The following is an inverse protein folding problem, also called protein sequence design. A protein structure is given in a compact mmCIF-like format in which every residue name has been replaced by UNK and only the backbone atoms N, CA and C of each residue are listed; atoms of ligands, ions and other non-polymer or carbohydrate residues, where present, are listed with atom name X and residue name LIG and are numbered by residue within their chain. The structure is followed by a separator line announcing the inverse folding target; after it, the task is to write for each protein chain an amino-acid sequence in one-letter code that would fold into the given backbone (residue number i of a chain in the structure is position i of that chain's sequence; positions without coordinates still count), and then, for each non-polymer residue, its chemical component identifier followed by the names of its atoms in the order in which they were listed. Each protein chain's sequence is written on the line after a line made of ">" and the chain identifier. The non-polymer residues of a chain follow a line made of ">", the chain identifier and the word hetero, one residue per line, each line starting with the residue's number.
data_IF_788434074755
#
_entry.id   IF_788434074755
#
_cell.length_a   1.000
_cell.length_b   1.000
_cell.length_c   1.000
_cell.angle_alpha   90.00
_cell.angle_beta   90.00
_cell.angle_gamma   90.00
#
_symmetry.space_group_name_H-M   'P 1'
#
loop_
_entity.id
_entity.type
_entity.pdbx_description
1 polymer ?
#
# COMPACT_ATOMS: atom_id res chain seq x y z
N UNK A 1 46.61 2.90 -72.27
CA UNK A 1 45.30 3.40 -71.44
C UNK A 1 45.83 4.87 -70.63
N UNK A 2 46.05 5.84 -71.11
CA UNK A 2 46.59 6.73 -70.29
C UNK A 2 45.84 7.26 -68.92
N UNK A 3 45.85 7.22 -67.75
CA UNK A 3 45.14 7.47 -66.78
C UNK A 3 45.19 9.14 -66.40
N UNK A 4 44.55 9.91 -66.92
CA UNK A 4 44.47 11.50 -66.41
C UNK A 4 44.75 11.18 -65.36
N UNK A 5 45.70 12.30 -65.15
CA UNK A 5 46.12 12.54 -63.96
C UNK A 5 45.08 13.03 -63.42
N UNK A 6 44.01 13.54 -62.24
CA UNK A 6 42.77 14.06 -61.93
C UNK A 6 43.53 15.24 -60.96
N UNK A 7 43.58 16.50 -61.63
CA UNK A 7 44.02 17.84 -60.84
C UNK A 7 44.00 17.93 -59.60
N UNK A 8 45.12 18.06 -58.92
CA UNK A 8 44.99 18.53 -57.26
C UNK A 8 44.55 19.00 -56.87
N UNK A 9 44.47 20.09 -57.56
CA UNK A 9 44.05 21.68 -56.91
C UNK A 9 42.26 21.34 -56.48
N UNK A 10 41.62 20.50 -57.62
CA UNK A 10 40.10 19.60 -58.14
C UNK A 10 39.97 18.41 -56.52
N UNK A 11 40.63 17.96 -56.76
CA UNK A 11 40.82 16.88 -55.03
C UNK A 11 41.27 17.71 -54.03
N UNK A 12 41.71 18.45 -53.60
CA UNK A 12 42.15 19.18 -52.89
C UNK A 12 40.82 20.33 -52.25
N UNK A 13 40.12 20.87 -53.35
CA UNK A 13 39.21 21.74 -53.09
C UNK A 13 37.92 20.37 -52.80
N UNK A 14 37.70 19.48 -53.57
CA UNK A 14 36.43 18.18 -52.42
C UNK A 14 36.57 17.95 -51.52
N UNK A 15 37.77 17.88 -50.96
CA UNK A 15 38.33 17.33 -49.58
C UNK A 15 37.97 18.57 -48.71
N UNK A 16 38.37 19.38 -48.87
CA UNK A 16 37.80 20.65 -48.42
C UNK A 16 36.41 20.83 -48.40
N UNK A 17 36.00 20.83 -48.89
CA UNK A 17 34.34 21.03 -48.89
C UNK A 17 33.65 19.54 -47.62
N UNK A 18 34.10 18.53 -48.01
CA UNK A 18 33.99 16.67 -47.58
C UNK A 18 34.11 17.06 -46.12
N UNK A 19 35.50 17.93 -45.47
CA UNK A 19 35.78 18.34 -44.35
C UNK A 19 34.50 19.36 -43.79
N UNK A 20 34.73 20.33 -44.59
CA UNK A 20 33.83 21.38 -43.94
C UNK A 20 31.70 20.46 -43.70
N UNK A 21 31.84 19.99 -44.75
CA UNK A 21 30.19 19.07 -44.40
C UNK A 21 30.49 18.22 -43.18
N UNK A 22 31.57 17.73 -42.99
CA UNK A 22 31.63 16.57 -41.65
C UNK A 22 31.68 17.17 -40.33
N UNK A 23 32.28 18.71 -40.59
CA UNK A 23 31.99 19.44 -39.24
C UNK A 23 31.07 19.54 -38.93
N UNK A 24 30.50 20.53 -40.58
CA UNK A 24 29.08 20.99 -40.22
C UNK A 24 27.62 19.66 -39.54
N UNK A 25 28.20 18.37 -40.23
CA UNK A 25 27.26 17.24 -39.82
C UNK A 25 28.08 16.44 -38.41
N UNK A 26 28.93 16.54 -37.92
CA UNK A 26 29.01 16.82 -36.50
C UNK A 26 28.67 17.69 -35.17
N UNK A 27 28.92 19.12 -35.92
CA UNK A 27 27.95 20.52 -35.23
C UNK A 27 26.04 20.12 -34.78
N UNK A 28 25.51 19.64 -35.95
CA UNK A 28 24.42 18.86 -36.06
C UNK A 28 24.02 17.85 -34.99
N UNK A 29 24.87 16.86 -35.04
CA UNK A 29 24.99 15.59 -34.48
C UNK A 29 24.91 16.08 -33.02
N UNK A 30 25.83 16.57 -32.32
CA UNK A 30 25.94 17.17 -30.74
C UNK A 30 25.12 17.82 -30.56
N UNK A 31 24.64 18.66 -31.26
CA UNK A 31 23.22 19.94 -30.91
C UNK A 31 21.85 19.39 -31.11
N UNK A 32 21.67 18.32 -31.83
CA UNK A 32 20.56 17.34 -31.85
C UNK A 32 20.26 16.77 -30.49
N UNK A 33 18.75 16.96 -29.62
CA UNK A 33 18.35 16.49 -28.75
C UNK A 33 16.79 15.42 -29.22
N UNK A 34 17.70 14.18 -29.16
CA UNK A 34 16.49 13.51 -29.41
C UNK A 34 15.26 13.44 -28.58
N UNK A 35 13.99 14.52 -29.05
CA UNK A 35 12.84 15.22 -28.01
C UNK A 35 12.31 13.85 -27.89
N UNK A 36 12.39 12.22 -28.01
CA UNK A 36 11.62 11.14 -27.44
C UNK A 36 12.14 10.44 -26.62
N UNK A 37 12.94 10.81 -25.86
CA UNK A 37 13.94 10.48 -24.74
C UNK A 37 13.80 11.48 -23.58
N UNK A 38 12.67 12.63 -23.29
CA UNK A 38 12.56 13.19 -22.41
C UNK A 38 12.02 12.70 -20.83
N UNK A 39 13.09 12.59 -20.17
CA UNK A 39 12.28 11.75 -18.61
C UNK A 39 12.34 12.69 -17.60
N UNK A 40 11.17 13.35 -17.34
CA UNK A 40 10.76 14.44 -16.68
C UNK A 40 9.73 13.81 -15.56
N UNK A 41 9.89 14.25 -14.37
CA UNK A 41 8.52 13.68 -12.77
C UNK A 41 8.19 14.98 -12.60
N UNK A 42 6.68 14.12 -12.21
CA UNK A 42 5.71 15.71 -11.61
C UNK A 42 5.70 14.84 -10.09
N UNK A 43 6.16 14.94 -9.17
CA UNK A 43 6.51 14.24 -8.02
C UNK A 43 5.30 15.07 -7.03
N UNK A 44 4.15 14.54 -6.64
CA UNK A 44 3.11 14.70 -5.50
C UNK A 44 3.04 13.77 -4.83
N UNK A 45 3.14 13.93 -3.43
CA UNK A 45 2.94 13.40 -2.51
C UNK A 45 1.00 12.57 -2.24
N UNK A 46 0.29 13.99 -3.01
CA UNK A 46 -1.05 13.71 -3.16
C UNK A 46 -1.78 14.54 -3.73
N UNK A 47 -2.21 14.55 -4.91
CA UNK A 47 -2.69 15.57 -6.43
C UNK A 47 -3.52 16.25 -5.65
N UNK A 48 -3.21 17.07 -4.26
CA UNK A 48 -4.42 18.18 -4.02
C UNK A 48 -3.95 19.67 -4.04
N UNK A 49 -5.15 20.34 -3.90
CA UNK A 49 -4.81 22.39 -4.04
C UNK A 49 -3.97 22.76 -2.53
N UNK A 50 -3.19 23.50 -2.81
CA UNK A 50 -2.14 23.69 -1.45
C UNK A 50 -1.24 23.60 -1.14
N UNK A 51 -0.77 22.50 -1.91
CA UNK A 51 0.52 21.74 -1.52
C UNK A 51 1.63 22.11 -2.64
N UNK A 52 2.81 21.76 -2.38
CA UNK A 52 3.92 22.11 -3.08
C UNK A 52 4.32 20.88 -3.95
N UNK A 53 3.90 21.29 -4.73
CA UNK A 53 4.19 19.95 -6.01
C UNK A 53 5.67 19.87 -6.67
N UNK A 54 6.56 18.64 -6.42
CA UNK A 54 8.08 18.78 -7.01
C UNK A 54 7.78 18.35 -8.31
N UNK A 55 8.83 19.57 -9.42
CA UNK A 55 8.98 19.21 -11.03
C UNK A 55 10.40 18.99 -11.01
N UNK A 56 10.94 17.92 -11.49
CA UNK A 56 12.07 18.14 -12.17
C UNK A 56 12.54 17.18 -13.15
N UNK A 57 13.54 17.53 -14.21
CA UNK A 57 13.97 16.56 -15.39
C UNK A 57 15.86 16.17 -15.25
N UNK A 58 15.23 14.60 -15.85
CA UNK A 58 16.67 13.67 -16.18
C UNK A 58 16.96 13.86 -17.27
N UNK A 59 16.65 14.52 -18.16
CA UNK A 59 16.72 14.24 -19.72
C UNK A 59 18.14 14.50 -20.16
N UNK A 60 18.58 13.83 -20.59
CA UNK A 60 20.22 13.61 -21.12
C UNK A 60 20.57 14.78 -22.13
N UNK A 61 21.53 15.56 -21.93
CA UNK A 61 21.93 16.91 -22.82
C UNK A 61 21.15 17.55 -23.06
N UNK A 62 20.15 17.75 -21.95
CA UNK A 62 19.45 19.07 -21.85
C UNK A 62 20.16 20.02 -21.03
N UNK A 63 20.20 21.56 -21.95
CA UNK A 63 20.92 22.54 -21.13
C UNK A 63 20.21 23.58 -20.79
N UNK A 64 18.74 23.97 -21.22
CA UNK A 64 17.49 24.47 -20.27
C UNK A 64 16.60 23.92 -20.25
N UNK A 65 16.08 25.05 -19.28
CA UNK A 65 14.51 24.01 -19.08
C UNK A 65 13.44 25.71 -19.05
N UNK A 66 12.15 24.85 -19.60
CA UNK A 66 11.40 26.03 -19.07
C UNK A 66 10.24 25.35 -18.96
N UNK A 67 9.32 25.55 -17.55
CA UNK A 67 8.43 25.07 -16.96
C UNK A 67 7.13 26.03 -16.95
N UNK A 68 5.75 25.77 -17.37
CA UNK A 68 5.15 26.49 -17.02
C UNK A 68 4.12 25.20 -16.78
N UNK A 69 3.13 25.80 -15.35
CA UNK A 69 2.30 25.02 -14.63
C UNK A 69 1.18 25.07 -15.23
N UNK A 70 0.46 25.75 -16.31
CA UNK A 70 -1.00 25.48 -16.87
C UNK A 70 -2.21 26.48 -16.02
N UNK A 71 -1.45 26.97 -14.59
CA UNK A 71 -2.24 28.01 -13.84
C UNK A 71 -2.24 29.58 -14.09
N UNK A 72 -1.66 29.99 -14.97
CA UNK A 72 -1.41 31.16 -15.20
C UNK A 72 -0.26 31.98 -14.52
N UNK A 73 0.24 31.16 -13.56
CA UNK A 73 1.77 31.46 -12.93
C UNK A 73 2.61 31.68 -14.05
N UNK A 74 3.84 32.33 -13.23
CA UNK A 74 4.93 32.62 -14.19
C UNK A 74 6.23 31.31 -14.38
N UNK A 75 5.92 31.24 -15.37
CA UNK A 75 7.30 29.68 -16.27
C UNK A 75 8.44 29.96 -14.91
N UNK A 76 8.64 28.89 -14.86
CA UNK A 76 10.29 28.82 -14.20
C UNK A 76 11.33 27.87 -15.02
N UNK A 77 12.64 28.38 -15.22
CA UNK A 77 13.57 27.99 -16.12
C UNK A 77 14.31 27.25 -15.25
N UNK A 78 14.50 26.69 -13.98
CA UNK A 78 15.60 25.85 -13.27
C UNK A 78 15.09 24.36 -13.42
N UNK A 79 16.29 23.50 -13.57
CA UNK A 79 15.84 21.67 -13.49
C UNK A 79 14.93 21.65 -12.52
N UNK A 80 15.01 21.71 -11.65
CA UNK A 80 14.30 21.41 -10.57
C UNK A 80 13.55 22.67 -9.76
N UNK A 81 12.17 22.18 -9.72
CA UNK A 81 11.82 23.80 -9.00
C UNK A 81 9.98 23.01 -8.41
N UNK A 82 9.62 23.53 -7.25
CA UNK A 82 8.38 23.24 -6.55
C UNK A 82 7.11 24.68 -7.06
N UNK A 83 6.27 23.91 -7.17
CA UNK A 83 5.19 24.97 -7.39
C UNK A 83 3.84 24.49 -6.55
N UNK A 84 3.30 25.64 -6.33
CA UNK A 84 2.11 25.21 -5.28
C UNK A 84 0.66 25.81 -6.00
N UNK A 85 -0.32 24.88 -6.07
CA UNK A 85 -1.25 25.53 -7.02
C UNK A 85 -2.91 25.75 -6.09
N UNK A 86 -3.33 26.76 -5.98
CA UNK A 86 -4.16 27.43 -5.47
C UNK A 86 -5.57 26.70 -5.01
N UNK A 87 -6.28 26.47 -6.57
CA UNK A 87 -7.09 25.72 -6.51
C UNK A 87 -7.21 24.42 -7.18
N UNK A 88 -8.32 23.54 -6.83
CA UNK A 88 -8.41 22.33 -7.31
C UNK A 88 -8.56 22.67 -8.99
N UNK A 89 -8.73 21.66 -9.23
CA UNK A 89 -8.71 21.63 -11.04
C UNK A 89 -7.65 20.74 -12.04
N UNK A 90 -7.88 20.59 -13.15
CA UNK A 90 -6.86 20.36 -14.46
C UNK A 90 -6.29 21.21 -14.72
N UNK A 91 -4.64 20.48 -14.54
CA UNK A 91 -4.14 21.80 -15.17
C UNK A 91 -2.93 21.08 -16.26
N UNK A 92 -2.55 21.95 -17.40
CA UNK A 92 -1.75 20.90 -18.42
C UNK A 92 -0.10 21.81 -18.02
N UNK A 93 0.85 21.17 -17.52
CA UNK A 93 1.91 21.87 -17.38
C UNK A 93 2.87 21.38 -18.39
N UNK A 94 3.51 22.12 -18.84
CA UNK A 94 4.20 21.73 -20.13
C UNK A 94 6.10 22.52 -19.50
N UNK A 95 6.39 21.33 -20.23
CA UNK A 95 8.25 21.29 -19.81
C UNK A 95 9.05 21.29 -21.68
N UNK A 96 9.59 22.87 -21.74
CA UNK A 96 10.30 23.01 -23.06
C UNK A 96 11.77 22.85 -22.97
N UNK A 97 12.06 22.17 -22.99
CA UNK A 97 13.63 21.62 -23.14
C UNK A 97 14.64 22.38 -24.17
N UNK A 98 15.63 22.98 -24.06
CA UNK A 98 16.41 23.14 -25.45
C UNK A 98 16.03 24.35 -25.76
N UNK A 99 14.50 24.91 -25.66
CA UNK A 99 13.80 25.72 -26.53
C UNK A 99 13.10 24.92 -27.81
N UNK A 100 13.14 24.10 -28.15
CA UNK A 100 12.63 22.99 -28.81
C UNK A 100 12.32 22.08 -28.67
N UNK A 101 12.57 21.05 -27.52
CA UNK A 101 11.53 19.97 -27.03
C UNK A 101 10.32 20.48 -26.56
N UNK A 102 8.82 20.32 -26.38
CA UNK A 102 7.81 20.18 -25.52
C UNK A 102 7.12 19.30 -25.25
N UNK A 103 7.00 19.13 -24.13
CA UNK A 103 6.29 18.63 -23.39
C UNK A 103 5.44 18.63 -22.64
N UNK A 104 3.94 17.70 -22.40
CA UNK A 104 3.14 18.14 -21.57
C UNK A 104 2.20 16.84 -21.14
N UNK A 105 2.10 17.80 -19.35
CA UNK A 105 1.28 16.33 -18.73
C UNK A 105 0.26 17.10 -18.05
N UNK A 106 -1.18 16.12 -18.20
CA UNK A 106 -2.31 16.36 -17.19
C UNK A 106 -2.29 16.22 -16.04
N UNK A 107 -2.21 17.41 -14.99
CA UNK A 107 -2.11 16.93 -13.47
C UNK A 107 -3.78 17.66 -13.00
N UNK A 108 -4.06 16.39 -12.12
CA UNK A 108 -5.55 16.77 -11.46
C UNK A 108 -5.37 16.83 -10.32
N UNK A 109 -5.95 18.41 -9.28
CA UNK A 109 -5.43 18.42 -8.27
C UNK A 109 -7.37 18.31 -7.91
N UNK A 110 -6.95 16.98 -6.40
CA UNK A 110 -8.77 17.18 -5.73
C UNK A 110 -8.17 18.36 -4.74
N UNK A 111 -9.50 19.31 -3.95
CA UNK A 111 -10.11 20.13 -2.77
C UNK A 111 -8.78 19.14 -1.75
N UNK A 112 -8.33 19.82 -0.92
CA UNK A 112 -7.92 19.43 0.26
C UNK A 112 -9.27 19.39 1.62
N UNK A 113 -10.21 20.57 1.22
CA UNK A 113 -10.68 20.67 2.55
C UNK A 113 -12.21 19.61 2.11
N UNK A 114 -12.07 19.13 0.95
CA UNK A 114 -13.76 18.13 0.87
C UNK A 114 -13.29 16.97 1.38
N UNK A 115 -12.41 16.61 1.28
CA UNK A 115 -11.97 15.01 2.26
C UNK A 115 -12.01 15.16 3.80
N UNK A 116 -12.28 16.60 4.30
CA UNK A 116 -12.44 16.19 5.92
C UNK A 116 -14.22 16.25 6.15
N UNK A 117 -14.88 16.78 5.20
CA UNK A 117 -16.31 17.37 5.14
C UNK A 117 -17.24 15.64 5.15
N UNK A 118 -16.51 14.46 4.48
CA UNK A 118 -17.44 13.38 4.10
C UNK A 118 -17.29 12.71 5.15
N UNK A 119 -16.06 12.37 5.76
CA UNK A 119 -15.73 11.36 6.85
C UNK A 119 -15.77 10.03 6.65
N UNK A 120 -14.64 9.00 7.10
CA UNK A 120 -14.42 7.79 7.17
C UNK A 120 -15.79 6.80 7.23
N UNK A 121 -16.51 6.28 5.75
CA UNK A 121 -17.07 5.23 5.87
C UNK A 121 -17.37 4.27 6.66
N UNK A 122 -18.25 3.79 7.67
CA UNK A 122 -18.66 2.79 8.56
C UNK A 122 -19.12 1.74 8.00
N UNK A 123 -18.57 0.49 8.43
CA UNK A 123 -19.58 -1.11 7.97
C UNK A 123 -20.06 -1.40 9.25
N UNK A 124 -21.60 -1.79 8.79
CA UNK A 124 -22.14 -2.84 9.34
C UNK A 124 -22.18 -4.11 9.50
N UNK A 125 -21.83 -4.58 10.58
CA UNK A 125 -21.75 -6.22 10.46
C UNK A 125 -22.17 -6.68 12.20
N UNK A 126 -22.64 -7.82 12.14
CA UNK A 126 -22.33 -8.57 13.52
C UNK A 126 -21.09 -8.62 14.34
N UNK A 127 -20.89 -8.30 15.52
CA UNK A 127 -19.62 -8.47 15.89
C UNK A 127 -18.96 -10.24 16.14
N UNK A 128 -19.98 -11.00 15.94
CA UNK A 128 -19.44 -12.83 16.15
C UNK A 128 -20.78 -13.39 14.99
N UNK A 129 -19.47 -14.23 14.31
CA UNK A 129 -20.52 -15.09 13.18
C UNK A 129 -20.03 -16.67 13.41
N UNK A 130 -20.61 -17.48 12.83
CA UNK A 130 -20.22 -18.89 12.39
C UNK A 130 -19.70 -19.25 11.24
N UNK A 131 -18.35 -20.34 11.42
CA UNK A 131 -17.77 -20.69 10.03
C UNK A 131 -19.17 -21.19 9.11
N UNK A 132 -18.94 -21.07 8.30
CA UNK A 132 -20.03 -21.87 6.76
C UNK A 132 -21.26 -20.79 6.76
N UNK A 133 -21.89 -19.83 7.88
CA UNK A 133 -22.97 -19.04 7.71
C UNK A 133 -22.86 -18.18 6.92
N UNK A 134 -23.59 -17.65 6.11
CA UNK A 134 -23.76 -16.52 5.18
C UNK A 134 -23.87 -15.14 6.21
N UNK A 135 -23.00 -14.15 5.92
CA UNK A 135 -23.13 -12.95 6.92
C UNK A 135 -23.04 -11.60 5.88
N UNK A 136 -23.83 -10.87 5.91
CA UNK A 136 -24.68 -10.08 5.47
C UNK A 136 -24.03 -8.85 6.12
N UNK A 137 -23.28 -7.86 5.02
CA UNK A 137 -22.78 -6.65 5.16
C UNK A 137 -23.28 -5.40 4.43
N UNK A 138 -23.28 -4.35 5.06
CA UNK A 138 -23.52 -2.99 4.57
C UNK A 138 -23.03 -2.31 5.83
N UNK A 139 -22.56 -0.78 4.29
CA UNK A 139 -21.73 0.43 4.62
C UNK A 139 -23.00 1.47 4.75
N UNK A 140 -22.66 2.85 5.78
CA UNK A 140 -22.97 4.54 5.69
C UNK A 140 -21.69 4.89 4.99
N UNK A 141 -22.28 5.58 4.16
CA UNK A 141 -21.15 6.60 4.01
C UNK A 141 -21.61 7.63 2.73
N UNK A 142 -21.46 8.96 2.92
CA UNK A 142 -21.57 10.21 2.35
C UNK A 142 -21.57 9.77 0.75
N UNK A 143 -22.15 9.45 -0.62
CA UNK A 143 -22.00 9.69 -1.78
C UNK A 143 -21.22 8.60 -1.99
N UNK A 144 -21.96 7.48 -1.83
CA UNK A 144 -20.96 6.22 -2.31
C UNK A 144 -21.62 5.63 -3.89
N UNK A 145 -20.53 5.62 -4.64
CA UNK A 145 -20.77 5.19 -6.07
C UNK A 145 -20.27 3.44 -6.25
N UNK A 146 -19.14 3.46 -5.52
CA UNK A 146 -18.72 2.50 -6.04
C UNK A 146 -17.96 1.75 -4.24
N UNK A 147 -18.27 0.29 -4.16
CA UNK A 147 -17.65 -0.75 -3.09
C UNK A 147 -16.88 -1.29 -3.32
N UNK A 148 -15.39 -1.34 -2.45
CA UNK A 148 -14.15 -2.43 -2.45
C UNK A 148 -14.19 -3.09 -1.03
N UNK A 149 -14.95 -4.23 -0.85
CA UNK A 149 -15.14 -4.58 0.23
C UNK A 149 -13.92 -5.80 0.30
N UNK A 150 -12.78 -5.95 1.28
CA UNK A 150 -11.93 -7.06 1.70
C UNK A 150 -12.41 -7.76 3.17
N UNK A 151 -12.25 -9.02 3.07
CA UNK A 151 -12.65 -9.91 3.97
C UNK A 151 -11.68 -10.10 5.21
N UNK A 152 -10.68 -10.44 4.58
CA UNK A 152 -9.19 -10.80 5.44
C UNK A 152 -9.28 -12.36 5.15
N UNK A 153 -10.05 -13.03 4.35
CA UNK A 153 -9.40 -14.45 3.91
C UNK A 153 -8.84 -15.02 2.54
N UNK A 154 -7.49 -14.84 2.71
CA UNK A 154 -6.83 -14.97 2.24
C UNK A 154 -6.89 -14.42 0.40
N UNK A 155 -6.29 -14.59 -0.87
CA UNK A 155 -6.10 -13.55 -1.44
C UNK A 155 -7.54 -12.77 -1.99
N UNK A 156 -7.51 -11.61 -1.99
CA UNK A 156 -8.07 -10.54 -2.69
C UNK A 156 -9.60 -11.22 -3.21
N UNK A 157 -10.81 -11.56 -1.81
CA UNK A 157 -11.64 -11.27 -2.42
C UNK A 157 -12.57 -10.15 -2.25
N UNK A 158 -12.55 -9.35 -3.62
CA UNK A 158 -13.40 -8.30 -3.76
C UNK A 158 -14.60 -8.02 -4.16
N UNK A 159 -15.80 -7.75 -3.39
CA UNK A 159 -17.00 -7.70 -3.74
C UNK A 159 -17.38 -6.31 -4.02
N UNK A 160 -18.09 -5.85 -4.95
CA UNK A 160 -18.38 -4.59 -5.22
C UNK A 160 -19.76 -3.94 -5.58
N UNK A 161 -20.38 -4.71 -4.48
CA UNK A 161 -21.59 -5.08 -4.29
C UNK A 161 -21.74 -3.70 -3.22
N UNK A 162 -23.27 -2.72 -3.12
CA UNK A 162 -23.09 -2.04 -1.45
C UNK A 162 -23.59 -2.47 -0.17
N UNK A 163 -24.37 -4.22 -0.18
CA UNK A 163 -24.72 -5.11 0.67
C UNK A 163 -24.37 -6.38 0.27
N UNK A 164 -23.53 -6.60 0.44
CA UNK A 164 -22.45 -8.19 0.26
C UNK A 164 -22.63 -9.04 1.06
N UNK A 165 -22.67 -10.43 0.41
CA UNK A 165 -22.91 -11.81 2.10
C UNK A 165 -21.84 -12.44 1.63
N UNK A 166 -21.33 -12.78 2.41
CA UNK A 166 -20.04 -13.48 2.46
C UNK A 166 -19.62 -14.69 4.04
N UNK A 167 -19.39 -15.46 3.13
CA UNK A 167 -19.39 -16.28 3.93
C UNK A 167 -17.51 -16.91 4.45
N UNK A 168 -17.33 -16.98 5.67
CA UNK A 168 -15.96 -17.61 6.19
C UNK A 168 -15.85 -18.77 6.03
N UNK A 169 -14.26 -18.99 6.03
CA UNK A 169 -14.07 -20.40 5.62
C UNK A 169 -13.41 -20.89 6.78
N UNK A 170 -12.83 -20.32 7.85
CA UNK A 170 -11.29 -20.18 8.75
C UNK A 170 -12.33 -19.41 10.18
N UNK A 171 -11.95 -19.87 10.82
CA UNK A 171 -12.10 -19.34 12.12
C UNK A 171 -11.17 -18.28 12.74
N UNK A 172 -11.21 -17.50 14.04
CA UNK A 172 -10.94 -16.72 14.05
C UNK A 172 -11.07 -15.14 14.01
N UNK A 173 -10.03 -14.18 14.32
CA UNK A 173 -10.46 -13.12 14.14
C UNK A 173 -10.33 -12.37 12.39
N UNK A 174 -11.47 -11.69 12.34
CA UNK A 174 -11.41 -11.35 10.90
C UNK A 174 -11.34 -9.56 10.78
N UNK A 175 -10.43 -9.32 10.09
CA UNK A 175 -10.23 -7.64 9.77
C UNK A 175 -10.91 -7.46 8.56
N UNK A 176 -12.38 -6.65 8.34
CA UNK A 176 -13.12 -6.09 7.13
C UNK A 176 -12.22 -4.82 6.83
N UNK A 177 -12.49 -4.69 5.67
CA UNK A 177 -11.99 -3.81 4.83
C UNK A 177 -12.70 -3.34 4.28
N UNK A 178 -13.05 -1.99 3.84
CA UNK A 178 -13.75 -0.95 2.84
C UNK A 178 -13.26 0.36 2.15
N UNK A 179 -13.71 0.16 0.97
CA UNK A 179 -13.23 1.43 0.04
C UNK A 179 -14.46 1.86 -0.41
N UNK A 180 -15.01 3.20 -0.70
CA UNK A 180 -15.59 3.66 -1.50
C UNK A 180 -15.23 4.63 -2.12
N UNK A 181 -15.41 4.68 -3.55
CA UNK A 181 -14.96 5.39 -4.46
C UNK A 181 -13.80 5.25 -4.99
N UNK A 182 -13.36 4.04 -4.92
CA UNK A 182 -11.66 4.08 -4.73
C UNK A 182 -10.47 5.22 -3.98
N UNK A 183 -11.56 5.54 -2.97
CA UNK A 183 -10.43 6.37 -1.75
C UNK A 183 -10.18 5.84 -0.88
N UNK A 184 -8.35 5.28 -1.25
CA UNK A 184 -7.67 4.96 -0.09
C UNK A 184 -7.63 6.06 0.81
N UNK A 185 -7.51 7.29 1.02
CA UNK A 185 -7.50 7.62 2.31
C UNK A 185 -8.51 7.54 3.39
N UNK A 186 -9.48 7.08 3.22
CA UNK A 186 -10.60 6.66 4.01
C UNK A 186 -11.11 5.40 4.21
N UNK A 187 -10.04 4.62 4.29
CA UNK A 187 -10.83 2.87 4.45
C UNK A 187 -10.99 2.77 5.94
N UNK A 188 -12.44 2.42 6.04
CA UNK A 188 -13.44 1.55 6.78
C UNK A 188 -12.54 0.42 7.09
N UNK A 189 -12.05 0.25 8.52
CA UNK A 189 -11.94 -1.02 9.23
C UNK A 189 -12.99 -1.81 10.20
N UNK A 190 -13.75 -2.92 10.50
CA UNK A 190 -14.30 -3.61 11.31
C UNK A 190 -13.92 -5.03 11.46
N UNK A 191 -13.54 -5.31 12.52
CA UNK A 191 -12.95 -6.66 13.25
C UNK A 191 -14.09 -7.25 13.70
N UNK A 192 -14.04 -8.31 13.29
CA UNK A 192 -15.31 -9.49 13.85
C UNK A 192 -14.52 -11.17 14.20
N UNK A 193 -15.08 -11.73 14.81
CA UNK A 193 -14.87 -13.00 15.94
C UNK A 193 -15.59 -14.31 14.90
N UNK A 194 -15.18 -14.94 14.34
CA UNK A 194 -15.47 -16.06 13.74
C UNK A 194 -15.59 -17.54 14.34
N UNK A 195 -16.50 -17.84 14.93
CA UNK A 195 -16.07 -19.04 15.46
C UNK A 195 -16.19 -20.76 14.84
N UNK A 196 -15.56 -21.26 15.03
CA UNK A 196 -15.51 -22.84 14.70
C UNK A 196 -16.48 -23.67 14.73
N UNK A 197 -17.25 -24.41 13.49
CA UNK A 197 -18.40 -24.82 13.45
C UNK A 197 -18.88 -26.07 14.41
N UNK A 198 -19.33 -25.98 15.65
CA UNK A 198 -19.65 -27.45 16.48
C UNK A 198 -20.04 -28.25 15.69
N UNK A 199 -18.83 -29.53 15.26
CA UNK A 199 -19.39 -30.63 14.90
C UNK A 199 -20.07 -31.27 16.38
N UNK A 200 -21.02 -31.77 16.18
CA UNK A 200 -21.80 -32.58 16.94
C UNK A 200 -21.65 -34.13 16.65
N UNK A 201 -20.55 -34.90 17.73
CA UNK A 201 -20.09 -35.87 17.86
C UNK A 201 -21.12 -36.59 17.65
N UNK A 202 -21.33 -37.48 16.58
CA UNK A 202 -22.71 -38.63 16.45
C UNK A 202 -21.87 -40.02 15.92
N UNK A 203 -21.35 -40.37 17.19
CA UNK A 203 -20.51 -41.67 17.70
C UNK A 203 -21.40 -42.00 19.28
N UNK A 204 -22.74 -42.79 19.09
CA UNK A 204 -23.02 -43.63 19.96
C UNK A 204 -21.60 -44.57 20.66
N UNK A 205 -21.24 -43.94 21.62
CA UNK A 205 -19.78 -45.52 22.71
C UNK A 205 -19.81 -46.53 22.08
N UNK A 206 -20.20 -47.25 21.31
CA UNK A 206 -20.20 -48.64 21.51
C UNK A 206 -19.91 -49.48 22.58
N UNK A 207 -20.54 -49.64 24.03
CA UNK A 207 -20.36 -50.05 25.49
C UNK A 207 -20.67 -51.42 25.20
N UNK A 208 -20.07 -52.28 24.41
CA UNK A 208 -19.83 -53.70 24.48
C UNK A 208 -18.14 -54.16 24.93
N UNK A 209 -18.28 -54.27 26.12
CA UNK A 209 -17.55 -55.04 27.05
C UNK A 209 -18.01 -54.61 28.61
N UNK A 210 -18.93 -55.11 29.04
CA UNK A 210 -19.10 -55.38 30.76
C UNK A 210 -18.07 -56.47 30.93
N UNK A 211 -16.98 -56.02 31.67
CA UNK A 211 -16.77 -57.24 32.25
C UNK A 211 -17.15 -56.88 33.54
N UNK A 212 -17.98 -58.21 34.16
CA UNK A 212 -18.63 -57.93 35.37
C UNK A 212 -17.54 -57.46 36.50
N UNK A 213 -17.37 -56.72 37.62
CA UNK A 213 -16.65 -56.31 38.22
C UNK A 213 -16.87 -57.37 39.53
N UNK A 214 -15.73 -57.87 39.74
CA UNK A 214 -15.16 -58.96 40.62
C UNK A 214 -16.16 -58.25 41.85
N UNK A 215 -16.94 -59.25 42.99
CA UNK A 215 -17.63 -58.46 44.15
C UNK A 215 -16.62 -57.55 44.51
N UNK A 216 -16.49 -56.22 44.85
CA UNK A 216 -15.47 -55.47 46.13
C UNK A 216 -15.56 -55.96 47.40
N UNK A 217 -14.34 -56.45 47.93
CA UNK A 217 -13.88 -56.91 49.17
C UNK A 217 -14.40 -55.32 50.54
N UNK A 218 -14.95 -55.46 51.62
CA UNK A 218 -15.13 -54.26 52.14
C UNK A 218 -14.01 -53.14 52.63
N UNK A 219 -14.15 -52.16 51.33
CA UNK A 219 -13.16 -51.37 52.07
C UNK A 219 -13.40 -50.58 52.96
N UNK A 220 -13.20 -50.63 54.33
CA UNK A 220 -12.94 -49.74 55.34
C UNK A 220 -11.86 -48.63 55.39
N UNK A 221 -12.74 -47.32 55.50
CA UNK A 221 -12.17 -46.15 55.30
C UNK A 221 -11.13 -45.84 57.07
N UNK A 222 -9.91 -45.29 56.61
CA UNK A 222 -9.30 -45.02 57.79
C UNK A 222 -10.11 -44.20 58.45
N UNK A 223 -10.72 -44.38 60.03
CA UNK A 223 -11.21 -43.13 60.23
C UNK A 223 -9.83 -42.04 60.60
N UNK A 224 -9.68 -41.03 59.73
CA UNK A 224 -8.53 -39.80 60.13
C UNK A 224 -9.51 -38.85 61.02
N UNK A 225 -9.18 -38.30 61.34
CA UNK A 225 -9.34 -36.66 62.22
C UNK A 225 -10.56 -35.73 61.43
N UNK A 226 -11.31 -35.07 61.97
CA UNK A 226 -12.02 -34.34 61.00
C UNK A 226 -10.60 -32.84 60.30
N UNK A 227 -10.43 -32.83 59.07
CA UNK A 227 -9.87 -31.85 58.70
C UNK A 227 -10.87 -30.36 58.36
N UNK A 228 -10.55 -29.37 58.85
CA UNK A 228 -11.58 -28.51 58.64
C UNK A 228 -11.53 -28.07 57.01
N UNK A 229 -12.29 -27.63 56.69
CA UNK A 229 -12.76 -27.23 55.47
C UNK A 229 -11.60 -26.49 54.88
N UNK A 230 -11.19 -26.69 53.91
CA UNK A 230 -10.11 -25.99 53.04
C UNK A 230 -10.60 -24.83 52.39
N UNK A 231 -12.01 -23.98 52.43
CA UNK A 231 -12.73 -23.24 52.01
C UNK A 231 -12.41 -21.75 52.73
N UNK A 232 -12.21 -22.13 54.32
CA UNK A 232 -12.34 -20.90 55.35
C UNK A 232 -10.81 -20.12 55.46
N UNK A 233 -9.86 -21.00 55.10
CA UNK A 233 -8.62 -20.17 54.85
C UNK A 233 -8.21 -19.19 53.36
N UNK A 234 -9.16 -19.58 52.33
CA UNK A 234 -8.84 -19.48 51.06
C UNK A 234 -9.59 -17.70 51.32
N UNK A 235 -10.90 -17.25 51.95
CA UNK A 235 -11.55 -16.28 52.79
C UNK A 235 -11.03 -15.37 53.06
N UNK A 236 -9.64 -15.65 53.52
CA UNK A 236 -8.50 -14.56 54.65
C UNK A 236 -8.20 -13.53 53.39
N UNK A 237 -8.03 -13.88 52.43
CA UNK A 237 -6.49 -13.65 51.15
C UNK A 237 -7.49 -12.82 50.03
N UNK A 238 -8.73 -12.39 50.07
CA UNK A 238 -9.09 -11.60 48.94
C UNK A 238 -8.32 -10.60 49.02
N UNK A 239 -7.65 -9.94 48.40
CA UNK A 239 -7.28 -8.64 48.09
C UNK A 239 -8.08 -7.46 47.85
N UNK A 240 -8.52 -6.46 48.81
CA UNK A 240 -9.66 -5.39 48.48
C UNK A 240 -8.83 -4.91 47.39
N UNK A 241 -9.69 -4.57 46.42
CA UNK A 241 -9.15 -4.04 44.92
C UNK A 241 -9.06 -2.51 44.92
N UNK A 242 -8.04 -2.62 44.73
CA UNK A 242 -7.67 -0.78 44.92
C UNK A 242 -8.37 0.05 44.57
N UNK A 243 -9.00 0.93 45.30
CA UNK A 243 -9.65 2.37 44.98
C UNK A 243 -8.94 2.35 43.23
N UNK A 244 -10.14 2.90 42.47
CA UNK A 244 -9.15 3.18 41.13
C UNK A 244 -8.80 4.58 41.28
N UNK A 245 -7.44 5.24 41.66
CA UNK A 245 -7.09 6.62 41.25
C UNK A 245 -7.01 6.72 39.71
N UNK A 246 -8.04 8.07 39.83
CA UNK A 246 -8.33 8.74 38.44
C UNK A 246 -6.78 9.28 38.11
N UNK A 247 -7.03 8.31 37.43
CA UNK A 247 -5.58 8.89 35.91
C UNK A 247 -6.04 9.73 35.51
N UNK A 248 -4.74 11.10 35.78
CA UNK A 248 -5.36 12.10 34.66
C UNK A 248 -4.74 12.13 34.06
N UNK A 249 -5.12 11.98 32.56
CA UNK A 249 -4.90 11.70 31.45
C UNK A 249 -3.88 12.70 30.69
N UNK A 250 -2.76 11.50 31.04
CA UNK A 250 -1.10 12.08 30.81
C UNK A 250 -1.61 11.85 29.29
N UNK A 251 -1.12 13.33 28.40
CA UNK A 251 -1.65 13.13 26.86
C UNK A 251 -0.45 11.58 26.72
N UNK A 252 -0.66 11.02 26.15
CA UNK A 252 -0.22 9.97 25.30
C UNK A 252 0.99 10.23 24.35
N UNK A 253 1.93 10.17 24.86
CA UNK A 253 3.26 10.47 23.90
C UNK A 253 3.41 9.91 22.38
N UNK A 254 2.15 10.66 21.35
CA UNK A 254 2.08 9.95 20.55
C UNK A 254 3.60 9.24 19.79
N UNK A 255 3.75 7.90 19.70
CA UNK A 255 4.94 7.25 19.42
C UNK A 255 5.05 8.14 17.61
N UNK A 256 5.65 8.58 17.29
CA UNK A 256 5.78 9.22 15.52
C UNK A 256 6.50 8.42 14.77
N UNK A 257 6.25 7.95 13.76
CA UNK A 257 6.34 6.99 12.44
C UNK A 257 7.65 7.43 12.07
N UNK A 258 8.86 7.08 11.70
CA UNK A 258 9.75 7.49 10.85
C UNK A 258 9.25 8.43 9.55
N UNK A 259 9.85 9.63 9.39
CA UNK A 259 9.45 9.72 7.31
C UNK A 259 10.13 9.02 6.75
N UNK A 260 9.28 8.33 5.72
CA UNK A 260 10.16 7.75 4.51
C UNK A 260 8.87 7.95 3.19
N UNK A 261 10.13 7.87 2.28
CA UNK A 261 9.07 8.10 0.60
C UNK A 261 8.88 7.17 0.46
N UNK A 262 7.59 6.87 -1.06
CA UNK A 262 7.35 6.07 -1.50
C UNK A 262 8.49 5.00 -2.14
N UNK A 263 9.34 5.90 -2.75
CA UNK A 263 10.57 5.53 -3.29
C UNK A 263 11.25 4.18 -2.63
N UNK A 264 11.49 5.05 -1.21
CA UNK A 264 12.20 4.59 0.04
C UNK A 264 11.98 3.25 0.42
N UNK A 265 10.56 3.21 0.25
CA UNK A 265 9.59 2.13 0.65
C UNK A 265 9.29 1.12 -0.65
N UNK A 266 9.49 1.45 -1.27
CA UNK A 266 9.93 0.77 -2.67
C UNK A 266 10.57 -0.40 -2.61
N UNK A 267 12.22 0.38 -1.80
CA UNK A 267 13.15 -0.37 -2.63
C UNK A 267 13.06 -1.43 -1.21
N UNK A 268 12.44 -1.02 -0.18
CA UNK A 268 12.32 -2.35 1.23
C UNK A 268 11.71 -3.23 0.30
N UNK A 269 10.57 -3.13 -0.50
CA UNK A 269 9.70 -3.90 -0.60
C UNK A 269 10.20 -4.88 -1.64
N UNK A 270 11.36 -4.04 -2.47
CA UNK A 270 11.96 -5.24 -3.27
C UNK A 270 13.25 -6.14 -2.70
N UNK A 271 13.91 -5.69 -1.11
CA UNK A 271 14.53 -6.36 -0.19
C UNK A 271 13.68 -7.27 0.04
N UNK A 272 12.20 -7.10 0.38
CA UNK A 272 11.55 -8.44 0.76
C UNK A 272 11.42 -9.11 -0.34
N UNK A 273 10.80 -8.92 -1.28
CA UNK A 273 11.09 -9.89 -2.49
C UNK A 273 12.50 -10.55 -2.79
N UNK A 274 13.30 -10.09 -2.87
CA UNK A 274 14.35 -11.16 -2.45
C UNK A 274 15.38 -11.62 -1.75
N UNK A 275 14.41 -11.45 -0.27
CA UNK A 275 14.18 -12.61 1.23
C UNK A 275 15.36 -11.69 2.10
N UNK A 276 15.79 -10.14 1.66
CA UNK A 276 16.96 -9.92 2.60
C UNK A 276 16.25 -8.92 3.68
N UNK A 277 14.73 -8.74 3.35
CA UNK A 277 13.66 -8.35 4.76
C UNK A 277 12.84 -9.07 5.00
N UNK A 278 12.11 -8.99 6.15
CA UNK A 278 11.35 -9.34 6.27
C UNK A 278 9.62 -8.77 6.40
N UNK A 279 8.74 -8.65 6.90
CA UNK A 279 7.33 -8.20 7.22
C UNK A 279 7.71 -7.19 8.60
N UNK A 280 8.33 -7.69 9.72
CA UNK A 280 8.56 -7.33 11.10
C UNK A 280 9.88 -5.96 10.74
N UNK A 281 9.95 -5.76 10.02
CA UNK A 281 11.41 -4.52 9.79
C UNK A 281 10.46 -3.12 9.09
N UNK A 282 9.22 -3.52 9.26
CA UNK A 282 8.32 -2.47 8.61
C UNK A 282 7.31 -2.11 10.32
N UNK A 283 7.18 -2.62 10.81
CA UNK A 283 6.39 -2.34 12.44
C UNK A 283 6.41 -0.84 12.73
N UNK A 284 7.68 0.06 12.77
CA UNK A 284 8.14 1.38 13.16
C UNK A 284 7.47 2.03 11.97
N UNK A 285 7.02 2.16 10.66
CA UNK A 285 6.29 2.61 9.82
C UNK A 285 4.84 2.25 9.70
N UNK A 286 4.56 1.11 10.32
CA UNK A 286 3.19 0.75 10.15
C UNK A 286 2.33 1.36 11.71
N UNK A 287 3.60 1.40 12.77
CA UNK A 287 2.65 1.46 13.86
C UNK A 287 2.41 -0.03 14.42
N UNK A 288 3.31 -0.95 14.00
CA UNK A 288 2.89 -2.28 14.72
C UNK A 288 1.50 -2.76 14.11
N UNK A 289 1.01 -1.98 13.19
CA UNK A 289 0.03 -2.71 12.44
C UNK A 289 0.31 -3.36 11.09
N UNK A 290 0.09 -4.69 11.02
CA UNK A 290 0.91 -5.13 9.82
C UNK A 290 -0.59 -5.81 9.53
N UNK A 291 -1.45 -5.17 9.36
CA UNK A 291 -2.78 -5.65 9.12
C UNK A 291 -3.52 -4.44 8.05
N UNK A 292 -2.34 -3.32 7.78
CA UNK A 292 -2.55 -2.46 6.86
C UNK A 292 -2.98 -2.96 5.88
N UNK A 293 -3.85 -2.29 5.31
CA UNK A 293 -5.51 -2.48 3.88
C UNK A 293 -3.68 -2.06 2.18
N UNK A 294 -3.76 -2.80 1.66
CA UNK A 294 -2.65 -3.02 0.57
C UNK A 294 -3.71 -2.99 -0.77
N UNK A 295 -3.88 -2.41 -1.86
CA UNK A 295 -4.18 -2.39 -3.24
C UNK A 295 -3.48 -3.07 -4.06
N UNK A 296 -3.65 -4.23 -4.58
CA UNK A 296 -2.52 -4.85 -5.35
C UNK A 296 -3.27 -4.47 -6.68
N UNK A 297 -2.36 -3.95 -7.46
CA UNK A 297 -2.90 -3.80 -9.23
C UNK A 297 -4.20 -3.46 -9.19
N UNK A 298 -4.23 -2.40 -8.61
CA UNK A 298 -5.85 -1.61 -8.75
C UNK A 298 -7.23 -2.38 -8.84
N UNK A 299 -7.17 -3.40 -7.96
CA UNK A 299 -8.03 -4.81 -8.25
C UNK A 299 -8.08 -5.27 -6.80
N UNK A 300 -6.94 -6.05 -6.54
CA UNK A 300 -7.02 -7.16 -4.79
C UNK A 300 -6.71 -6.17 -3.81
N UNK A 301 -7.75 -5.74 -3.32
CA UNK A 301 -7.58 -5.66 -1.70
C UNK A 301 -6.92 -6.47 -0.50
N UNK A 302 -5.91 -6.39 -0.05
CA UNK A 302 -4.61 -7.67 1.01
C UNK A 302 -4.03 -6.68 1.91
N UNK A 303 -3.81 -7.49 2.90
CA UNK A 303 -3.07 -6.88 4.37
C UNK A 303 -1.62 -6.93 4.03
N UNK A 304 -1.14 -6.07 4.31
CA UNK A 304 0.57 -5.38 4.48
C UNK A 304 1.49 -7.11 4.62
N UNK A 305 1.00 -7.52 5.35
CA UNK A 305 1.60 -9.21 5.91
C UNK A 305 1.24 -10.02 4.46
N UNK A 306 -0.07 -10.07 3.81
CA UNK A 306 -0.34 -10.44 3.00
C UNK A 306 0.71 -10.04 1.30
N UNK A 307 0.98 -8.81 1.48
CA UNK A 307 1.72 -8.47 0.20
C UNK A 307 3.12 -8.92 0.53
N UNK A 308 3.83 -8.95 1.45
CA UNK A 308 4.86 -9.26 2.03
C UNK A 308 5.18 -11.03 1.64
N UNK A 309 4.37 -11.69 2.12
CA UNK A 309 4.59 -13.23 1.60
C UNK A 309 4.24 -13.48 0.27
N UNK A 310 2.71 -12.58 -0.32
CA UNK A 310 3.38 -12.58 -1.77
C UNK A 310 4.16 -12.07 -2.62
N UNK A 311 4.75 -11.48 -2.18
CA UNK A 311 6.21 -11.10 -3.04
C UNK A 311 7.28 -11.65 -3.05
N UNK A 312 7.46 -12.59 -1.41
CA UNK A 312 8.86 -13.21 -1.27
C UNK A 312 9.31 -14.14 -2.28
N UNK A 313 10.47 -13.87 -2.88
CA UNK A 313 10.93 -14.71 -3.75
C UNK A 313 11.15 -14.69 -4.73
N UNK A 314 10.20 -13.60 -5.41
CA UNK A 314 9.47 -13.22 -6.65
C UNK A 314 10.86 -12.18 -7.32
N UNK A 315 10.82 -12.05 -8.50
CA UNK A 315 11.08 -10.91 -9.39
C UNK A 315 10.51 -9.93 -9.31
N UNK A 316 9.91 -9.13 -8.77
CA UNK A 316 8.96 -7.66 -9.02
C UNK A 316 9.65 -6.69 -9.94
N UNK A 317 8.67 -6.02 -10.33
CA UNK A 317 8.80 -4.65 -11.02
C UNK A 317 7.51 -4.02 -10.62
N UNK A 318 7.74 -3.03 -9.59
CA UNK A 318 6.98 -2.12 -8.78
C UNK A 318 6.62 -0.70 -9.61
N UNK A 319 5.72 -0.61 -10.21
CA UNK A 319 5.11 -0.19 -11.16
C UNK A 319 4.72 1.80 -10.71
N UNK A 320 4.07 1.36 -9.28
CA UNK A 320 3.89 2.31 -8.96
C UNK A 320 3.47 2.30 -7.40
N UNK A 321 3.73 2.81 -6.19
CA UNK A 321 3.42 2.73 -4.91
C UNK A 321 2.57 3.97 -4.44
N UNK A 322 2.03 3.85 -3.63
CA UNK A 322 1.21 4.86 -2.62
C UNK A 322 1.01 4.74 -1.55
N UNK A 323 1.90 5.91 -0.50
CA UNK A 323 1.44 5.31 0.79
C UNK A 323 0.13 6.27 1.63
N UNK A 324 -0.59 5.65 2.13
CA UNK A 324 -1.69 6.90 2.95
C UNK A 324 -0.76 6.86 4.64
N UNK A 325 -0.58 8.28 4.72
CA UNK A 325 0.22 8.29 5.94
C UNK A 325 -0.81 9.35 7.14
N UNK A 326 -1.01 8.75 8.33
CA UNK A 326 -1.51 9.89 9.19
C UNK A 326 -0.84 10.93 9.77
N UNK A 327 -1.91 12.36 9.47
CA UNK A 327 -1.04 13.47 9.32
C UNK A 327 -0.54 13.52 11.13
N UNK A 328 -0.81 12.96 12.05
CA UNK A 328 -0.62 13.33 13.76
C UNK A 328 0.60 12.40 13.72
N UNK A 329 0.29 11.36 13.59
CA UNK A 329 1.95 10.38 13.80
C UNK A 329 2.53 9.73 12.90
N UNK A 330 1.90 10.06 11.37
CA UNK A 330 3.00 9.64 10.33
C UNK A 330 3.21 8.21 9.86
N UNK A 331 2.07 7.26 10.48
CA UNK A 331 2.13 5.58 10.65
C UNK A 331 1.24 5.74 9.22
N UNK A 332 1.84 5.17 8.80
CA UNK A 332 1.12 4.24 7.09
C UNK A 332 -0.01 3.79 7.62
N UNK A 333 -1.24 3.81 6.98
CA UNK A 333 -2.65 3.36 7.26
C UNK A 333 -3.40 2.61 6.15
N UNK A 334 -2.71 2.83 5.37
CA UNK A 334 -3.28 2.10 3.91
C UNK A 334 -1.83 2.07 2.90
N UNK A 335 -1.77 1.52 1.91
CA UNK A 335 -1.15 1.47 0.56
C UNK A 335 -1.54 0.72 -0.72
N UNK A 336 -1.45 1.37 -1.73
CA UNK A 336 -1.80 1.07 -2.92
C UNK A 336 -0.21 0.70 -4.10
N UNK A 337 -0.45 -0.73 -4.13
CA UNK A 337 0.81 -0.89 -5.16
C UNK A 337 0.83 -1.67 -6.60
N UNK A 338 0.96 -1.12 -7.48
CA UNK A 338 1.11 -1.37 -8.72
C UNK A 338 2.40 -2.49 -8.89
N UNK A 339 2.42 -3.25 -9.97
CA UNK A 339 3.44 -4.36 -9.72
C UNK A 339 3.32 -5.70 -10.85
N UNK A 340 4.95 -5.23 -11.58
CA UNK A 340 4.64 -7.06 -11.94
C UNK A 340 5.27 -7.62 -12.07
N UNK A 341 5.03 -9.36 -11.77
CA UNK A 341 6.41 -10.29 -11.82
C UNK A 341 6.82 -11.10 -12.80
N UNK A 342 7.99 -10.99 -12.97
CA UNK A 342 8.80 -11.76 -13.62
C UNK A 342 8.40 -13.27 -13.73
N UNK A 343 7.65 -13.90 -15.01
CA UNK A 343 7.78 -15.15 -15.73
C UNK A 343 8.38 -15.53 -16.58
N UNK A 344 9.25 -16.40 -16.97
CA UNK A 344 10.44 -16.87 -17.68
C UNK A 344 10.98 -15.06 -18.17
N UNK A 345 11.04 -14.85 -19.31
CA UNK A 345 11.45 -13.59 -19.68
C UNK A 345 10.19 -12.29 -19.82
N UNK A 346 8.93 -12.81 -19.12
CA UNK A 346 8.03 -11.67 -19.52
C UNK A 346 7.70 -11.13 -18.21
N UNK A 347 7.50 -10.09 -18.26
CA UNK A 347 6.81 -8.98 -16.96
C UNK A 347 5.01 -8.77 -17.15
N UNK A 348 4.40 -9.74 -16.34
CA UNK A 348 3.40 -10.65 -16.16
C UNK A 348 2.69 -9.70 -14.72
N UNK A 349 1.63 -8.73 -15.07
CA UNK A 349 0.44 -8.58 -13.50
C UNK A 349 0.28 -9.60 -12.96
N UNK A 350 0.61 -9.95 -11.26
CA UNK A 350 0.43 -10.68 -11.06
C UNK A 350 -0.99 -10.49 -10.17
#
# INVERSE_FOLDING_TARGET
>A
MKIKKIDNRIVLFFSIILLIAIVSFLIQFFKHVDCDDVKYYILSDHSQSEEPIEFYDRTHNAKSWKWDFGDGSTADIRRHTFHTYKNPGKYIVTLTINGECTHTRELVLTDKYLLDKLGTPQIIASKTITVGQPTYFSSISSEAKTWEWGFGEGRGVIENSSNPVYTFSTPGEKTITLVINGDFSRVAKKVIYVHPRVIKKTNPLDVTSYVYEKNAESFSLPRGSVKKDPLEDMLQYVPVAPRAKTQKDSIENIKKAPKISEDQFEILLNKVAEGSKVKDDFTDFLCDDLEVPVVKNDKDLLTFAQLCSGIKGKKIKIESIRLNKDKTNNCIKGMSINYKVKKYMIWVKD
#
